data_IF_939627921525
#
_entry.id   IF_939627921525
#
_cell.length_a   1.000
_cell.length_b   1.000
_cell.length_c   1.000
_cell.angle_alpha   90.00
_cell.angle_beta   90.00
_cell.angle_gamma   90.00
#
_symmetry.space_group_name_H-M   'P 1'
#
loop_
_entity.id
_entity.type
_entity.pdbx_description
1 polymer ?
#
# COMPACT_ATOMS: atom_id res chain seq x y z
N UNK A 1 13.27 11.78 -3.91
CA UNK A 1 12.66 11.02 -2.99
C UNK A 1 11.44 10.38 -3.53
N UNK A 2 10.79 9.39 -3.35
CA UNK A 2 10.22 8.43 -3.83
C UNK A 2 9.27 7.88 -3.45
N UNK A 3 7.71 8.33 -3.95
CA UNK A 3 6.43 7.77 -3.28
C UNK A 3 6.02 6.21 -3.99
N UNK A 4 5.82 5.63 -2.87
CA UNK A 4 5.58 4.22 -2.58
C UNK A 4 4.57 4.10 -3.80
N UNK A 5 4.67 2.78 -4.67
CA UNK A 5 3.75 2.88 -5.59
C UNK A 5 1.84 2.08 -5.20
N UNK A 6 2.78 1.59 -3.77
CA UNK A 6 1.25 0.43 -3.70
C UNK A 6 0.67 1.44 -2.05
N UNK A 7 1.36 1.85 -1.43
CA UNK A 7 0.64 3.19 -0.38
C UNK A 7 0.74 4.12 -0.70
N UNK A 8 1.57 5.13 -1.02
CA UNK A 8 1.33 6.35 -0.97
C UNK A 8 2.55 6.95 -0.11
N UNK A 9 3.66 5.89 0.27
CA UNK A 9 4.18 6.48 1.48
C UNK A 9 5.43 7.18 1.06
N UNK A 10 5.82 8.27 1.27
CA UNK A 10 7.18 9.00 0.99
C UNK A 10 8.64 8.10 1.31
N UNK A 11 9.21 7.45 0.47
CA UNK A 11 10.36 6.54 0.66
C UNK A 11 11.95 7.92 0.85
N UNK A 12 11.93 8.24 2.08
CA UNK A 12 13.09 9.28 2.36
C UNK A 12 14.56 8.63 3.01
N UNK A 13 14.34 7.60 3.25
CA UNK A 13 15.60 7.01 3.50
C UNK A 13 15.50 5.83 2.96
N UNK A 14 17.02 5.36 2.79
CA UNK A 14 16.91 3.85 2.12
C UNK A 14 16.03 2.72 2.98
N UNK A 15 16.43 2.98 4.27
CA UNK A 15 15.91 1.99 5.10
C UNK A 15 14.40 1.84 4.74
N UNK A 16 13.64 3.13 3.74
CA UNK A 16 12.12 3.28 3.72
C UNK A 16 11.95 1.98 2.86
N UNK A 17 12.81 1.95 1.69
CA UNK A 17 12.99 0.89 0.77
C UNK A 17 12.76 -0.49 0.73
N UNK A 18 11.86 -1.57 0.17
CA UNK A 18 11.86 -2.44 0.09
C UNK A 18 13.44 -3.01 -0.10
N UNK A 19 13.58 -3.95 0.83
CA UNK A 19 14.97 -4.77 0.44
C UNK A 19 16.08 -3.32 0.82
N UNK A 20 15.95 -2.61 1.46
CA UNK A 20 17.17 -1.23 1.61
C UNK A 20 17.55 -0.75 0.21
N UNK A 21 16.80 -1.22 -0.89
CA UNK A 21 16.93 -1.03 -2.46
C UNK A 21 16.60 0.17 -3.02
N UNK A 22 17.13 1.34 -2.74
CA UNK A 22 16.76 2.45 -3.53
C UNK A 22 15.49 2.16 -5.06
N UNK A 23 15.94 1.11 -5.42
CA UNK A 23 15.67 1.01 -6.94
C UNK A 23 14.69 0.65 -6.81
N UNK A 24 13.89 -0.11 -6.04
CA UNK A 24 12.41 -0.38 -5.74
C UNK A 24 11.33 1.15 -5.70
N UNK A 25 10.34 0.54 -6.17
CA UNK A 25 9.35 1.45 -6.13
C UNK A 25 8.39 1.05 -5.19
N UNK A 26 8.40 0.37 -4.15
CA UNK A 26 7.59 0.38 -3.26
C UNK A 26 8.27 0.08 -1.83
N UNK A 27 7.79 0.85 -1.04
CA UNK A 27 8.56 0.53 0.45
C UNK A 27 8.44 -1.20 1.19
N UNK A 28 9.36 -0.69 2.29
CA UNK A 28 9.73 -1.64 3.13
C UNK A 28 8.12 -2.68 3.88
N UNK A 29 7.12 -1.83 3.99
CA UNK A 29 5.71 -1.95 4.33
C UNK A 29 5.11 -2.52 3.30
N UNK A 30 5.78 -2.46 2.20
CA UNK A 30 4.74 -3.14 1.16
C UNK A 30 5.56 -4.48 0.44
N UNK A 31 6.77 -4.56 1.15
CA UNK A 31 7.43 -6.01 0.46
C UNK A 31 7.06 -6.90 1.81
N UNK A 32 6.73 -8.37 1.07
CA UNK A 32 7.14 -9.45 1.76
C UNK A 32 8.37 -10.21 2.00
N UNK A 33 8.58 -10.70 3.14
CA UNK A 33 9.63 -11.34 3.63
C UNK A 33 11.06 -11.71 2.46
N UNK A 34 10.42 -12.21 1.25
CA UNK A 34 11.22 -12.32 0.23
C UNK A 34 11.44 -11.46 -0.82
N UNK A 35 11.09 -10.16 -0.45
CA UNK A 35 11.51 -9.14 -1.15
C UNK A 35 10.65 -8.95 -2.18
N UNK A 36 9.68 -9.72 -2.56
CA UNK A 36 8.49 -9.17 -3.62
C UNK A 36 7.13 -8.13 -2.96
N UNK A 37 6.39 -7.26 -3.61
CA UNK A 37 5.20 -6.61 -3.32
C UNK A 37 4.57 -7.30 -3.29
N UNK A 38 3.52 -6.50 -1.91
CA UNK A 38 2.59 -7.61 -1.35
C UNK A 38 1.32 -7.56 -2.66
N UNK A 39 0.53 -8.44 -3.02
CA UNK A 39 -0.70 -8.03 -3.45
C UNK A 39 -1.57 -7.34 -2.89
N UNK A 40 -2.63 -6.60 -3.73
CA UNK A 40 -3.70 -6.06 -3.54
C UNK A 40 -4.86 -5.89 -1.97
N UNK A 41 -5.21 -7.42 -2.26
CA UNK A 41 -5.56 -8.39 -1.05
C UNK A 41 -4.64 -7.89 -0.18
N UNK A 42 -3.67 -8.16 -0.08
CA UNK A 42 -2.72 -8.43 1.14
C UNK A 42 -2.69 -7.00 1.69
N UNK A 43 -2.67 -6.11 0.66
CA UNK A 43 -2.27 -4.59 1.04
C UNK A 43 -3.46 -4.22 1.53
N UNK A 44 -4.56 -4.40 0.99
CA UNK A 44 -5.75 -3.90 1.56
C UNK A 44 -6.30 -4.11 3.54
N UNK A 45 -6.65 -5.80 3.34
CA UNK A 45 -6.16 -6.43 4.25
C UNK A 45 -5.22 -5.52 5.28
N UNK A 46 -4.06 -5.34 5.03
CA UNK A 46 -3.36 -4.67 6.24
C UNK A 46 -3.98 -3.40 6.30
N UNK A 47 -4.10 -2.51 5.09
CA UNK A 47 -4.57 -1.32 5.61
C UNK A 47 -5.96 -0.94 6.25
N UNK A 48 -6.42 -1.39 5.95
CA UNK A 48 -8.18 -2.06 6.79
C UNK A 48 -7.85 -2.17 7.75
N UNK A 49 -6.75 -2.63 8.66
CA UNK A 49 -6.65 -3.54 9.67
C UNK A 49 -5.86 -2.13 10.65
N UNK A 50 -5.24 -1.13 9.88
CA UNK A 50 -4.31 0.01 10.36
C UNK A 50 -5.50 1.54 10.67
N UNK A 51 -6.17 1.51 9.52
CA UNK A 51 -7.42 2.21 9.99
C UNK A 51 -8.24 1.84 10.80
N UNK A 52 -8.55 1.02 11.31
CA UNK A 52 -9.61 -0.05 12.33
C UNK A 52 -8.82 0.51 13.40
N UNK A 53 -7.53 0.51 13.72
CA UNK A 53 -6.96 0.37 14.87
C UNK A 53 -6.12 2.10 15.06
N UNK A 54 -6.47 2.62 14.12
CA UNK A 54 -5.79 3.89 14.52
C UNK A 54 -6.92 5.22 14.53
N UNK A 55 -8.04 4.79 13.69
CA UNK A 55 -9.09 5.87 13.32
C UNK A 55 -10.53 5.41 14.42
N UNK A 56 -10.13 4.15 14.48
CA UNK A 56 -11.85 3.79 15.39
C UNK A 56 -12.60 3.19 14.21
N UNK A 57 -12.43 3.20 12.83
CA UNK A 57 -13.99 3.30 12.39
C UNK A 57 -14.58 1.76 12.20
N UNK A 58 -14.92 1.19 12.12
CA UNK A 58 -15.61 -0.02 11.50
C UNK A 58 -14.89 -1.03 10.32
N UNK A 59 -14.84 -1.95 10.55
CA UNK A 59 -13.98 -2.64 9.69
C UNK A 59 -14.69 -2.65 7.83
N UNK A 60 -15.87 -2.53 8.02
CA UNK A 60 -16.69 -2.06 6.97
C UNK A 60 -16.40 -0.70 6.61
N UNK A 61 -16.15 -0.06 7.20
CA UNK A 61 -16.04 1.95 6.39
C UNK A 61 -14.45 1.97 6.34
N UNK A 62 -13.52 1.08 7.38
CA UNK A 62 -12.51 1.55 7.17
C UNK A 62 -11.64 0.44 5.68
N UNK A 63 -12.43 -0.48 5.10
CA UNK A 63 -12.04 -1.36 4.23
C UNK A 63 -12.52 -0.31 3.19
N UNK A 64 -13.56 0.24 3.20
CA UNK A 64 -13.99 1.48 2.06
C UNK A 64 -13.09 2.67 1.85
N UNK A 65 -12.65 3.55 3.01
CA UNK A 65 -11.42 3.79 2.99
C UNK A 65 -10.33 3.57 2.62
N UNK A 66 -10.04 2.53 2.92
CA UNK A 66 -8.14 1.91 2.38
C UNK A 66 -8.81 1.87 0.67
N UNK A 67 -9.85 1.00 0.12
CA UNK A 67 -9.88 0.63 -0.84
C UNK A 67 -9.93 2.05 -2.22
N UNK A 68 -10.28 2.83 -1.38
CA UNK A 68 -10.89 4.82 -2.13
C UNK A 68 -8.92 5.14 -2.37
N UNK A 69 -8.27 4.78 -1.02
CA UNK A 69 -7.02 5.21 -0.92
C UNK A 69 -6.14 4.41 -2.25
N UNK A 70 -6.33 3.02 -2.11
CA UNK A 70 -5.63 2.48 -2.86
C UNK A 70 -5.53 2.37 -4.18
N UNK A 71 -6.95 2.43 -4.74
CA UNK A 71 -7.30 2.71 -6.27
C UNK A 71 -6.66 3.41 -7.12
N UNK A 72 -6.30 5.03 -6.51
CA UNK A 72 -5.65 5.94 -6.98
C UNK A 72 -4.12 5.65 -7.09
N UNK A 73 -3.29 4.83 -6.63
CA UNK A 73 -2.18 4.30 -6.45
C UNK A 73 -1.55 3.80 -7.77
N UNK A 74 -0.54 4.19 -8.42
CA UNK A 74 -0.14 3.50 -9.43
C UNK A 74 0.03 2.32 -9.32
N UNK A 75 0.27 1.61 -8.58
CA UNK A 75 0.55 -0.28 -8.58
C UNK A 75 -1.11 -0.62 -9.08
N UNK A 76 -2.05 0.25 -8.24
CA UNK A 76 -3.56 -0.18 -8.19
C UNK A 76 -4.26 -0.32 -9.47
N UNK A 77 -3.81 0.89 -9.51
CA UNK A 77 -4.89 1.83 -10.71
C UNK A 77 -5.05 0.86 -11.45
N UNK A 78 -4.92 0.30 -12.24
CA UNK A 78 -5.00 -1.09 -13.45
C UNK A 78 -6.03 -1.58 -13.55
N UNK A 79 -6.36 -1.91 -12.13
CA UNK A 79 -7.02 -3.41 -11.43
C UNK A 79 -8.23 -2.89 -11.75
N UNK A 80 -8.48 -0.94 -11.73
CA UNK A 80 -9.88 -0.56 -11.52
C UNK A 80 -9.89 0.10 -12.43
N UNK A 81 -9.50 0.36 -13.86
CA UNK A 81 -9.55 1.03 -14.78
C UNK A 81 -10.12 0.07 -16.12
N UNK A 82 -10.12 -1.16 -15.39
CA UNK A 82 -10.57 -1.72 -16.06
C UNK A 82 -12.17 -2.89 -15.77
N UNK A 83 -12.04 -2.65 -14.73
CA UNK A 83 -13.03 -2.85 -13.97
C UNK A 83 -14.29 -2.34 -13.91
N UNK A 84 -14.48 -1.00 -13.89
CA UNK A 84 -15.45 -0.22 -14.34
C UNK A 84 -16.70 -0.49 -15.33
#
# INVERSE_FOLDING_TARGET
MKICIACGMPMKEQSDYAMNDTDKDYCVYCAREDGSMQSYEEKLKGMTHFIVKTQGLDQVAAANAAQSMLKKLPAWKELFAEGC
#
